data_IF_491173806573
#
_entry.id   IF_491173806573
#
_cell.length_a   1.000
_cell.length_b   1.000
_cell.length_c   1.000
_cell.angle_alpha   90.00
_cell.angle_beta   90.00
_cell.angle_gamma   90.00
#
_symmetry.space_group_name_H-M   'P 1'
#
loop_
_entity.id
_entity.type
_entity.pdbx_description
1 polymer ?
#
# COMPACT_ATOMS: atom_id res chain seq x y z
N UNK A 1 -2.92 -7.29 4.36
CA UNK A 1 -1.82 -6.20 5.08
C UNK A 1 -1.37 -6.52 6.67
N UNK A 2 0.18 -6.63 6.56
CA UNK A 2 0.77 -6.20 7.62
C UNK A 2 0.07 -5.56 9.26
N UNK A 3 -0.75 -5.81 10.22
CA UNK A 3 -0.06 -5.12 11.26
C UNK A 3 0.79 -3.81 11.93
N UNK A 4 2.22 -4.08 10.98
CA UNK A 4 3.17 -3.76 11.57
C UNK A 4 3.45 -2.48 10.41
N UNK A 5 2.73 -1.82 9.07
CA UNK A 5 3.50 -1.03 8.24
C UNK A 5 2.78 0.03 9.26
N UNK A 6 3.88 0.78 9.37
CA UNK A 6 3.96 2.77 9.45
C UNK A 6 3.80 3.32 8.43
N UNK A 7 2.84 4.04 7.77
CA UNK A 7 2.97 5.10 6.83
C UNK A 7 3.57 6.84 7.36
N UNK A 8 4.44 7.19 6.62
CA UNK A 8 4.64 8.52 6.84
C UNK A 8 4.76 9.38 5.82
N UNK A 9 3.69 10.58 6.00
CA UNK A 9 3.17 11.82 4.77
C UNK A 9 4.01 12.57 5.22
N UNK A 10 5.17 13.43 4.12
CA UNK A 10 5.82 14.38 4.24
C UNK A 10 5.57 15.16 2.90
N UNK A 11 5.78 16.58 3.20
CA UNK A 11 5.24 17.38 1.83
C UNK A 11 5.66 19.34 2.55
N UNK A 12 5.14 19.80 1.55
CA UNK A 12 5.00 21.24 1.87
C UNK A 12 4.30 22.27 1.61
N UNK A 13 3.26 23.49 2.68
CA UNK A 13 2.23 23.66 2.54
C UNK A 13 2.27 25.05 2.80
N UNK A 14 1.91 26.15 3.36
CA UNK A 14 2.05 27.34 3.48
C UNK A 14 2.91 27.26 5.00
N UNK A 15 3.70 28.29 5.33
CA UNK A 15 4.52 28.15 6.63
C UNK A 15 3.97 27.93 8.23
N UNK A 16 3.84 27.62 9.00
CA UNK A 16 2.62 27.64 10.14
C UNK A 16 1.37 27.21 9.32
N UNK A 17 1.23 26.56 8.66
CA UNK A 17 -0.04 26.32 8.57
C UNK A 17 -0.51 24.96 9.15
N UNK A 18 -1.94 24.76 9.31
CA UNK A 18 -2.17 23.44 9.94
C UNK A 18 -2.92 22.46 8.53
N UNK A 19 -2.09 21.28 8.95
CA UNK A 19 -2.36 20.46 7.61
C UNK A 19 -3.36 19.04 8.54
N UNK A 20 -4.81 19.29 7.76
CA UNK A 20 -5.50 18.43 8.27
C UNK A 20 -5.21 17.19 6.97
N UNK A 21 -5.41 16.02 7.91
CA UNK A 21 -5.13 14.55 6.96
C UNK A 21 -6.42 13.48 7.13
N UNK A 22 -7.21 13.36 5.56
CA UNK A 22 -8.55 12.29 5.53
C UNK A 22 -8.00 11.31 4.99
N UNK A 23 -8.73 10.40 5.46
CA UNK A 23 -8.66 8.86 4.50
C UNK A 23 -9.76 9.46 3.28
N UNK A 24 -9.35 8.97 2.23
CA UNK A 24 -9.94 9.70 0.57
C UNK A 24 -10.83 8.08 0.13
N UNK A 25 -11.85 7.95 -0.53
CA UNK A 25 -12.74 7.33 -1.39
C UNK A 25 -11.38 7.10 -2.84
N UNK A 26 -11.34 5.78 -3.46
CA UNK A 26 -10.77 5.83 -5.08
C UNK A 26 -11.24 7.01 -6.02
N UNK A 27 -10.81 7.37 -6.14
CA UNK A 27 -11.17 8.28 -7.58
C UNK A 27 -12.39 7.66 -8.67
N UNK A 28 -13.55 8.58 -8.80
CA UNK A 28 -14.10 7.71 -9.44
C UNK A 28 -15.63 6.39 -9.11
N UNK A 29 -15.51 6.38 -7.67
CA UNK A 29 -16.51 5.71 -7.19
C UNK A 29 -17.63 6.45 -7.29
N UNK A 30 -18.68 6.31 -8.95
CA UNK A 30 -19.95 6.36 -8.69
C UNK A 30 -21.07 6.24 -7.90
N UNK A 31 -20.92 5.57 -6.50
CA UNK A 31 -21.71 5.87 -5.53
C UNK A 31 -21.61 6.71 -4.32
N UNK A 32 -20.69 7.25 -4.48
CA UNK A 32 -20.35 8.51 -3.88
C UNK A 32 -19.19 9.67 -4.77
N UNK A 33 -20.53 10.32 -5.26
CA UNK A 33 -19.78 11.24 -6.82
C UNK A 33 -19.16 12.76 -5.74
N UNK A 34 -17.84 13.18 -6.33
CA UNK A 34 -17.17 14.06 -6.18
C UNK A 34 -17.71 15.54 -5.93
N UNK A 35 -17.54 16.28 -4.80
CA UNK A 35 -18.12 17.30 -4.96
C UNK A 35 -17.68 18.19 -6.53
N UNK A 36 -18.73 18.97 -7.05
CA UNK A 36 -18.61 19.73 -8.22
C UNK A 36 -17.31 20.32 -8.24
N UNK A 37 -16.63 20.65 -7.39
CA UNK A 37 -15.33 20.93 -7.92
C UNK A 37 -14.19 19.88 -8.36
N UNK A 38 -14.50 18.65 -7.97
CA UNK A 38 -13.69 17.30 -8.50
C UNK A 38 -12.02 16.91 -7.58
N UNK A 39 -12.41 17.27 -6.66
CA UNK A 39 -11.23 16.68 -5.69
C UNK A 39 -11.55 16.18 -4.30
N UNK A 40 -10.99 15.12 -3.76
CA UNK A 40 -11.49 14.05 -2.99
C UNK A 40 -12.36 14.48 -1.92
N UNK A 41 -13.70 13.58 -1.89
CA UNK A 41 -14.07 13.27 -1.03
C UNK A 41 -13.30 12.65 -0.27
N UNK A 42 -13.30 13.57 1.13
CA UNK A 42 -12.36 13.03 2.73
C UNK A 42 -13.76 12.02 3.17
N UNK A 43 -13.30 11.18 3.22
CA UNK A 43 -14.02 9.65 4.07
C UNK A 43 -13.44 10.16 5.75
N UNK A 44 -13.01 10.07 6.30
CA UNK A 44 -12.80 10.39 8.07
C UNK A 44 -11.52 10.98 8.05
N UNK A 45 -11.48 12.13 9.03
CA UNK A 45 -10.52 12.62 9.63
C UNK A 45 -9.49 11.81 10.43
N UNK A 46 -7.82 11.46 10.46
CA UNK A 46 -6.94 10.72 10.43
C UNK A 46 -5.99 11.78 11.86
N UNK A 47 -5.98 12.92 11.44
CA UNK A 47 -5.10 13.99 12.32
C UNK A 47 -4.81 14.84 11.80
N UNK A 48 -3.75 15.96 12.28
CA UNK A 48 -3.38 17.25 11.94
C UNK A 48 -2.17 17.31 12.42
N UNK A 49 -1.40 17.87 11.84
CA UNK A 49 -0.05 18.57 11.78
C UNK A 49 0.27 20.01 11.05
N UNK A 50 1.16 20.37 11.66
CA UNK A 50 1.88 22.10 11.81
C UNK A 50 2.88 22.19 10.85
N UNK A 51 2.78 23.00 9.67
CA UNK A 51 4.40 22.93 8.90
C UNK A 51 5.12 23.77 9.59
N UNK A 52 6.53 23.71 9.16
CA UNK A 52 7.60 24.58 9.87
C UNK A 52 7.38 26.04 9.59
N UNK A 53 8.71 26.81 9.53
CA UNK A 53 8.66 27.90 9.32
C UNK A 53 9.15 28.07 7.88
N UNK A 54 9.24 27.24 7.47
CA UNK A 54 9.65 26.79 5.32
C UNK A 54 8.38 25.99 4.87
N UNK A 55 7.64 25.73 5.37
CA UNK A 55 6.35 25.01 5.38
C UNK A 55 6.43 23.41 5.17
N UNK A 56 7.40 23.00 5.85
CA UNK A 56 7.92 21.99 5.54
C UNK A 56 6.84 21.04 6.74
N UNK A 57 6.19 19.87 6.54
CA UNK A 57 5.12 18.85 7.38
C UNK A 57 5.88 17.55 7.22
N UNK A 58 6.26 16.87 8.41
CA UNK A 58 5.80 15.19 8.26
C UNK A 58 4.75 14.83 9.45
N UNK A 59 3.73 13.87 9.11
CA UNK A 59 2.88 13.13 9.47
C UNK A 59 2.95 11.66 9.70
N UNK A 60 3.06 11.27 10.86
CA UNK A 60 2.91 9.46 11.19
C UNK A 60 1.78 9.09 11.16
N UNK A 61 1.20 8.15 10.06
CA UNK A 61 0.07 7.75 9.61
C UNK A 61 -0.43 6.79 10.73
N UNK A 62 -0.82 7.19 11.61
CA UNK A 62 -1.38 5.40 12.78
C UNK A 62 -1.36 3.90 12.04
N UNK A 63 -1.67 3.19 12.49
CA UNK A 63 -1.38 1.81 12.17
C UNK A 63 -2.64 1.48 11.48
N UNK A 64 -3.30 1.87 12.35
CA UNK A 64 -5.18 1.65 11.99
C UNK A 64 -5.55 1.97 11.16
N UNK A 65 -5.09 3.54 10.92
CA UNK A 65 -5.21 4.33 9.59
C UNK A 65 -4.52 3.86 7.99
N UNK A 66 -3.78 2.64 8.37
CA UNK A 66 -2.95 2.28 7.06
C UNK A 66 -3.96 1.82 6.50
N UNK A 67 -4.49 0.79 6.69
CA UNK A 67 -5.81 -0.03 6.32
C UNK A 67 -6.57 0.80 5.10
N UNK A 68 -6.26 1.97 4.78
CA UNK A 68 -7.08 2.61 3.74
C UNK A 68 -6.20 2.89 2.66
N UNK A 69 -6.25 3.06 1.67
CA UNK A 69 -5.81 3.00 0.30
C UNK A 69 -5.23 4.10 -0.22
N UNK A 70 -5.78 5.45 0.34
CA UNK A 70 -5.70 7.01 -0.21
C UNK A 70 -5.99 7.66 0.72
N UNK A 71 -4.79 9.06 1.00
CA UNK A 71 -5.23 9.50 1.55
C UNK A 71 -5.57 11.04 1.00
N UNK A 72 -6.36 12.44 1.47
CA UNK A 72 -6.36 13.52 0.93
C UNK A 72 -5.72 14.70 2.23
N UNK A 73 -5.43 15.66 1.94
CA UNK A 73 -4.95 17.12 3.20
C UNK A 73 -5.84 18.28 2.61
N UNK A 74 -6.14 18.85 3.91
CA UNK A 74 -6.57 20.65 3.58
C UNK A 74 -5.42 21.18 4.32
N UNK A 75 -4.96 22.30 4.25
CA UNK A 75 -3.88 23.21 4.71
C UNK A 75 -4.62 24.86 5.38
N UNK A 76 -5.09 24.27 6.39
CA UNK A 76 -5.32 26.25 7.21
C UNK A 76 -4.18 27.11 7.29
N UNK A 77 -4.14 28.19 6.62
CA UNK A 77 -3.06 29.32 6.90
C UNK A 77 -3.60 30.30 8.64
N UNK A 78 -2.45 31.02 8.75
CA UNK A 78 -2.44 32.04 10.35
C UNK A 78 -3.84 32.69 10.06
N UNK A 79 -4.07 32.77 8.91
CA UNK A 79 -5.08 34.49 8.56
C UNK A 79 -6.83 33.17 8.92
N UNK A 80 -6.66 31.58 9.26
CA UNK A 80 -7.59 30.84 9.01
C UNK A 80 -8.22 30.72 7.36
N UNK A 81 -7.54 30.89 6.47
CA UNK A 81 -7.79 30.35 5.17
C UNK A 81 -7.78 29.59 4.80
N UNK A 82 -8.73 28.06 4.43
CA UNK A 82 -8.74 26.78 4.59
C UNK A 82 -8.27 26.43 2.63
N UNK A 83 -7.53 25.15 2.32
CA UNK A 83 -7.56 25.13 0.85
C UNK A 83 -8.60 24.17 0.62
N UNK A 84 -8.83 23.70 -0.83
CA UNK A 84 -9.59 23.13 -1.10
C UNK A 84 -9.26 21.39 -0.57
N UNK A 85 -9.79 20.46 -0.80
CA UNK A 85 -8.65 18.95 -0.74
C UNK A 85 -7.52 18.58 -1.57
N UNK A 86 -6.31 18.49 -1.81
CA UNK A 86 -5.27 18.02 -2.40
C UNK A 86 -5.70 16.90 -3.34
N UNK A 87 -5.01 16.32 -4.03
CA UNK A 87 -5.34 15.39 -4.82
C UNK A 87 -4.80 13.95 -4.00
N UNK A 88 -6.13 12.66 -4.43
CA UNK A 88 -5.59 11.84 -3.75
C UNK A 88 -4.35 11.11 -3.68
N UNK A 89 -3.77 10.28 -2.58
CA UNK A 89 -2.09 10.10 -2.25
C UNK A 89 -2.16 8.46 -2.07
N UNK A 90 -2.53 7.53 -3.00
CA UNK A 90 -2.37 6.51 -2.71
C UNK A 90 -0.97 6.01 -1.58
N UNK A 91 -1.73 4.64 -0.48
CA UNK A 91 -0.50 4.41 0.23
C UNK A 91 -0.23 3.10 -0.25
N UNK A 92 0.88 3.02 -0.63
CA UNK A 92 1.68 1.97 -1.22
C UNK A 92 2.64 1.37 -0.23
N UNK A 93 2.43 0.03 0.47
CA UNK A 93 3.34 -0.45 0.91
C UNK A 93 4.84 -0.77 0.57
N UNK A 94 6.02 -0.54 1.15
CA UNK A 94 7.43 -0.01 1.03
C UNK A 94 8.20 -0.17 2.19
N UNK A 95 9.67 -0.34 2.02
CA UNK A 95 9.90 -1.02 0.72
C UNK A 95 9.51 -1.63 -0.13
N UNK A 96 9.32 -1.77 -1.28
CA UNK A 96 9.56 -3.15 -2.52
C UNK A 96 11.41 -3.69 -2.63
N UNK A 97 11.12 -4.83 -1.64
CA UNK A 97 12.65 -5.92 -2.14
C UNK A 97 12.68 -6.40 -2.89
N UNK A 98 13.34 -6.94 -4.32
CA UNK A 98 13.54 -7.33 -5.17
C UNK A 98 15.08 -8.54 -4.65
N UNK A 99 15.05 -9.84 -4.47
CA UNK A 99 16.37 -10.79 -3.78
C UNK A 99 16.52 -11.81 -5.07
N UNK A 100 17.39 -11.90 -5.60
CA UNK A 100 18.23 -12.87 -6.89
C UNK A 100 19.30 -14.01 -6.12
N UNK A 101 18.93 -14.93 -5.48
CA UNK A 101 19.72 -15.78 -4.89
C UNK A 101 20.25 -16.75 -6.21
N UNK A 102 21.72 -17.21 -6.36
CA UNK A 102 22.19 -17.79 -6.99
C UNK A 102 23.29 -18.94 -6.26
N UNK A 103 23.28 -20.43 -6.43
CA UNK A 103 24.25 -21.41 -6.03
C UNK A 103 25.40 -20.88 -5.53
N UNK A 104 25.76 -19.95 -6.27
CA UNK A 104 27.76 -19.15 -6.77
C UNK A 104 27.20 -18.01 -6.37
N UNK A 105 27.87 -17.03 -5.85
CA UNK A 105 28.31 -15.57 -6.17
C UNK A 105 28.25 -15.07 -7.37
N UNK A 106 27.84 -14.07 -7.57
CA UNK A 106 28.37 -13.06 -9.21
C UNK A 106 28.07 -13.85 -10.53
N UNK A 107 26.59 -14.45 -10.95
CA UNK A 107 26.43 -15.37 -11.83
C UNK A 107 25.35 -14.74 -12.49
N UNK A 108 24.27 -14.52 -11.73
CA UNK A 108 22.91 -13.30 -12.01
C UNK A 108 23.32 -11.61 -11.64
N UNK A 109 22.80 -10.90 -12.57
CA UNK A 109 23.22 -9.65 -12.35
C UNK A 109 21.39 -9.34 -11.82
N UNK A 110 20.36 -8.48 -11.76
CA UNK A 110 18.99 -7.97 -11.35
C UNK A 110 19.54 -6.34 -12.01
N UNK A 111 17.98 -6.24 -13.12
CA UNK A 111 17.62 -5.51 -13.48
C UNK A 111 15.61 -5.42 -12.69
N UNK A 112 15.49 -3.86 -12.61
CA UNK A 112 14.06 -4.00 -12.01
C UNK A 112 13.69 -2.60 -13.04
N UNK A 113 12.52 -2.81 -13.79
CA UNK A 113 12.26 -1.47 -14.38
C UNK A 113 10.64 -1.46 -13.88
N UNK A 114 10.01 0.06 -13.19
CA UNK A 114 9.10 0.56 -12.79
C UNK A 114 7.86 0.83 -13.62
N UNK A 115 6.70 1.35 -13.50
CA UNK A 115 5.91 0.92 -14.70
C UNK A 115 5.44 2.29 -15.31
N UNK A 116 6.54 3.07 -14.82
CA UNK A 116 6.93 4.26 -15.72
C UNK A 116 7.87 4.20 -17.06
N UNK A 117 8.72 2.89 -16.92
CA UNK A 117 9.87 2.48 -17.12
C UNK A 117 11.49 3.14 -16.63
N UNK A 118 11.43 3.77 -15.67
CA UNK A 118 12.36 3.87 -15.33
C UNK A 118 12.98 2.69 -14.47
N UNK A 119 14.40 2.96 -14.51
CA UNK A 119 14.83 1.33 -13.87
C UNK A 119 16.03 1.38 -12.44
N UNK A 120 16.12 0.42 -12.46
CA UNK A 120 17.65 -0.16 -11.15
C UNK A 120 18.30 -1.34 -11.47
N UNK A 121 19.51 -1.41 -11.97
CA UNK A 121 19.94 -3.01 -12.04
C UNK A 121 21.50 -2.61 -13.05
N UNK A 122 21.88 -4.00 -12.98
CA UNK A 122 23.63 -4.23 -13.84
C UNK A 122 23.10 -4.83 -14.79
N UNK A 123 23.88 -4.28 -16.04
CA UNK A 123 24.38 -4.98 -17.20
C UNK A 123 25.26 -6.54 -16.91
N UNK A 124 25.28 -7.32 -18.14
CA UNK A 124 26.25 -8.41 -18.17
C UNK A 124 27.33 -8.24 -17.84
N UNK A 125 28.05 -7.07 -17.61
CA UNK A 125 29.15 -6.31 -17.08
C UNK A 125 29.20 -6.10 -16.03
N UNK A 126 28.62 -6.78 -15.39
CA UNK A 126 28.03 -5.70 -13.62
C UNK A 126 28.06 -4.21 -13.64
N UNK A 127 27.97 -3.36 -14.74
CA UNK A 127 27.84 -2.01 -14.97
C UNK A 127 26.39 -1.53 -14.41
N UNK A 128 26.42 -0.72 -12.86
CA UNK A 128 24.83 -0.27 -12.68
C UNK A 128 24.45 0.65 -13.48
N UNK A 129 23.22 0.69 -13.98
CA UNK A 129 22.29 2.00 -14.33
C UNK A 129 21.42 2.21 -13.30
N UNK A 130 20.96 3.24 -13.35
CA UNK A 130 19.48 3.74 -12.51
C UNK A 130 19.28 4.85 -13.12
N UNK A 131 17.73 4.82 -13.16
CA UNK A 131 17.12 6.13 -13.65
C UNK A 131 15.75 6.39 -12.54
N UNK A 132 15.68 5.50 -11.25
CA UNK A 132 14.37 4.94 -10.44
C UNK A 132 15.00 5.21 -9.65
N UNK A 133 14.59 6.80 -9.05
CA UNK A 133 14.87 6.86 -7.56
C UNK A 133 13.69 7.73 -6.79
N UNK A 134 13.65 7.30 -5.63
CA UNK A 134 15.03 6.70 -4.67
C UNK A 134 15.16 4.95 -4.31
N UNK A 135 16.02 4.27 -4.89
CA UNK A 135 16.52 2.64 -4.38
C UNK A 135 17.39 2.65 -4.62
N UNK A 136 18.18 1.27 -4.08
CA UNK A 136 19.39 0.79 -3.65
C UNK A 136 19.75 -0.40 -4.72
N UNK A 137 20.76 -0.92 -4.46
CA UNK A 137 21.29 -1.95 -5.28
C UNK A 137 22.57 -2.78 -4.12
N UNK A 138 22.36 -3.56 -3.63
CA UNK A 138 23.21 -4.02 -2.79
C UNK A 138 23.66 -5.83 -2.72
N UNK A 139 24.92 -5.94 -2.72
CA UNK A 139 25.86 -7.21 -3.67
C UNK A 139 26.27 -8.25 -2.31
N UNK A 140 25.23 -7.68 -0.81
CA UNK A 140 25.79 -8.58 0.25
C UNK A 140 25.23 -10.13 -0.24
N UNK A 141 25.92 -10.93 -0.65
CA UNK A 141 26.03 -12.40 -0.62
C UNK A 141 24.97 -12.70 -1.57
N UNK A 142 24.48 -11.71 -2.19
CA UNK A 142 22.98 -11.84 -3.17
C UNK A 142 22.53 -10.82 -4.30
N UNK A 143 22.44 -10.43 -5.28
CA UNK A 143 22.09 -9.03 -5.66
C UNK A 143 20.90 -9.29 -5.21
N UNK A 144 20.48 -7.64 -4.79
CA UNK A 144 19.23 -7.07 -3.93
C UNK A 144 19.40 -5.93 -4.40
N UNK A 145 18.01 -4.99 -4.72
CA UNK A 145 17.12 -4.34 -5.47
C UNK A 145 16.23 -3.72 -4.07
N UNK A 146 16.82 -2.51 -3.71
CA UNK A 146 15.55 -2.35 -2.71
C UNK A 146 14.71 -0.77 -3.41
N UNK A 147 13.53 -0.54 -4.09
CA UNK A 147 13.09 0.47 -4.26
C UNK A 147 12.18 1.14 -2.74
N UNK A 148 12.35 2.16 -2.39
CA UNK A 148 12.10 2.89 -1.48
C UNK A 148 10.78 3.83 -1.05
N UNK A 149 10.23 3.83 -2.57
CA UNK A 149 9.02 4.02 -2.63
C UNK A 149 8.62 3.72 -3.97
N UNK A 150 7.85 2.39 -4.17
CA UNK A 150 6.86 1.76 -5.09
C UNK A 150 5.68 2.28 -5.63
N UNK A 151 5.67 2.34 -6.85
CA UNK A 151 4.28 2.82 -7.61
C UNK A 151 3.30 1.40 -7.86
N UNK A 152 1.91 1.65 -7.82
CA UNK A 152 1.14 1.08 -8.53
C UNK A 152 1.60 0.41 -9.83
N UNK A 153 1.28 -0.71 -9.86
CA UNK A 153 1.38 -1.11 -11.39
C UNK A 153 2.45 -2.46 -11.84
N UNK A 154 2.56 -2.55 -12.87
CA UNK A 154 3.12 -4.18 -13.31
C UNK A 154 5.30 -3.77 -13.33
N UNK A 155 5.75 -4.48 -12.49
CA UNK A 155 6.96 -3.95 -12.37
C UNK A 155 7.68 -5.30 -13.31
N UNK A 156 9.12 -4.58 -14.26
CA UNK A 156 9.61 -5.79 -14.68
C UNK A 156 10.53 -6.34 -14.25
N UNK A 157 11.20 -7.74 -13.81
CA UNK A 157 12.32 -7.90 -13.03
C UNK A 157 13.28 -8.61 -14.16
N UNK A 158 14.10 -8.11 -14.20
CA UNK A 158 15.27 -8.80 -15.74
C UNK A 158 16.28 -9.54 -15.00
N UNK A 159 16.77 -10.80 -14.87
CA UNK A 159 17.72 -11.57 -14.25
C UNK A 159 18.32 -12.15 -15.34
N UNK A 160 20.02 -11.29 -15.48
CA UNK A 160 20.82 -10.96 -16.19
C UNK A 160 21.99 -11.79 -16.20
N UNK A 161 22.20 -13.18 -17.31
CA UNK A 161 23.28 -13.86 -16.90
C UNK A 161 24.60 -12.67 -16.92
N UNK A 162 25.66 -13.64 -15.80
CA UNK A 162 27.00 -12.83 -16.01
C UNK A 162 27.89 -13.44 -17.16
N UNK A 163 28.76 -12.91 -17.78
CA UNK A 163 29.80 -13.46 -18.70
C UNK A 163 30.38 -14.51 -18.76
N UNK A 164 30.74 -14.30 -17.02
CA UNK A 164 31.23 -15.53 -16.31
C UNK A 164 30.40 -17.25 -16.11
N UNK A 165 29.25 -16.98 -16.47
CA UNK A 165 28.09 -17.97 -16.14
C UNK A 165 28.53 -19.25 -17.30
N UNK A 166 29.43 -19.32 -17.90
CA UNK A 166 29.64 -19.76 -19.10
C UNK A 166 30.00 -21.59 -18.42
N UNK A 167 29.71 -22.04 -17.43
CA UNK A 167 30.36 -23.54 -17.03
C UNK A 167 30.03 -24.22 -16.09
N UNK A 168 28.67 -23.98 -15.37
CA UNK A 168 27.92 -25.04 -14.24
C UNK A 168 26.56 -24.81 -14.60
N UNK A 169 26.30 -26.09 -14.29
CA UNK A 169 24.74 -26.75 -13.73
C UNK A 169 24.41 -25.66 -12.68
N UNK A 170 24.16 -24.31 -12.81
CA UNK A 170 23.76 -23.13 -12.01
C UNK A 170 22.32 -22.51 -11.63
N UNK A 171 21.90 -22.61 -10.73
CA UNK A 171 20.32 -22.41 -10.58
C UNK A 171 20.33 -20.95 -9.67
N UNK A 172 19.59 -20.84 -10.29
CA UNK A 172 18.97 -19.24 -9.24
C UNK A 172 17.35 -19.49 -8.82
N UNK A 173 17.23 -17.80 -7.35
CA UNK A 173 15.71 -18.01 -7.25
C UNK A 173 15.37 -16.85 -6.91
N UNK A 174 14.85 -16.73 -7.23
CA UNK A 174 14.11 -15.03 -7.05
C UNK A 174 13.16 -14.72 -6.03
N UNK A 175 13.21 -14.21 -5.23
CA UNK A 175 12.45 -13.82 -3.46
C UNK A 175 11.69 -12.26 -4.03
N UNK A 176 10.45 -12.01 -3.75
CA UNK A 176 10.14 -10.33 -3.77
C UNK A 176 9.87 -10.23 -2.24
N UNK A 177 9.73 -9.25 -1.82
CA UNK A 177 9.55 -8.64 -0.37
C UNK A 177 9.24 -7.60 -0.12
N UNK A 178 7.55 -7.23 0.38
CA UNK A 178 7.09 -6.01 0.40
C UNK A 178 6.93 -5.86 1.87
N UNK A 179 7.18 -4.79 1.99
CA UNK A 179 7.38 -5.03 3.81
C UNK A 179 6.01 -4.36 4.55
N UNK A 180 4.89 -4.73 3.82
CA UNK A 180 3.83 -5.11 4.15
C UNK A 180 3.11 -6.19 4.35
N UNK A 181 4.14 -7.51 4.13
CA UNK A 181 3.82 -8.79 4.58
C UNK A 181 3.63 -10.13 3.87
N UNK A 182 3.58 -9.55 2.14
CA UNK A 182 3.67 -10.34 1.43
C UNK A 182 5.20 -10.57 0.83
N UNK A 183 6.17 -12.11 1.06
CA UNK A 183 7.05 -12.82 0.96
C UNK A 183 6.39 -13.80 -0.68
N UNK A 184 6.99 -13.26 -1.80
CA UNK A 184 6.66 -13.90 -2.97
C UNK A 184 8.02 -14.83 -3.50
N UNK A 185 7.87 -16.41 -3.73
CA UNK A 185 8.86 -16.80 -4.26
C UNK A 185 8.63 -16.84 -5.81
N UNK A 186 8.95 -16.20 -6.59
CA UNK A 186 8.99 -15.52 -8.19
C UNK A 186 9.26 -17.14 -8.77
N UNK A 187 10.53 -17.32 -8.58
CA UNK A 187 11.05 -18.65 -9.33
C UNK A 187 12.02 -19.19 -7.76
N UNK A 188 12.42 -20.17 -8.25
CA UNK A 188 13.46 -21.28 -7.87
C UNK A 188 14.00 -22.30 -8.28
N UNK A 189 15.26 -22.77 -8.16
CA UNK A 189 16.27 -24.46 -8.81
C UNK A 189 15.56 -23.82 -10.20
N UNK A 190 15.37 -22.36 -10.48
CA UNK A 190 15.27 -22.22 -12.28
C UNK A 190 17.08 -22.01 -12.71
N UNK A 191 17.77 -22.82 -13.73
CA UNK A 191 18.69 -22.43 -14.58
C UNK A 191 19.17 -21.04 -14.52
N UNK A 192 20.25 -21.19 -14.27
CA UNK A 192 20.83 -19.65 -14.76
C UNK A 192 20.62 -19.66 -16.80
N UNK A 193 20.07 -18.06 -16.81
CA UNK A 193 20.15 -18.10 -18.31
C UNK A 193 21.21 -18.00 -19.25
N UNK A 194 21.79 -18.92 -20.45
CA UNK A 194 22.85 -18.12 -21.07
C UNK A 194 23.12 -17.02 -21.33
N UNK A 195 24.58 -17.30 -21.45
CA UNK A 195 25.29 -16.12 -21.63
C UNK A 195 24.86 -14.95 -22.77
N UNK A 196 24.43 -13.57 -22.51
CA UNK A 196 23.67 -12.60 -23.54
C UNK A 196 22.25 -13.22 -23.43
N UNK A 197 21.49 -14.10 -22.70
CA UNK A 197 19.69 -14.27 -22.45
C UNK A 197 19.86 -13.74 -20.95
N UNK A 198 18.13 -13.14 -20.92
CA UNK A 198 17.79 -12.52 -19.87
C UNK A 198 16.25 -13.49 -19.79
N UNK A 199 16.17 -13.90 -18.45
CA UNK A 199 14.97 -14.27 -18.00
C UNK A 199 14.13 -13.05 -17.62
N UNK A 200 12.87 -12.91 -17.83
CA UNK A 200 12.37 -11.94 -17.38
C UNK A 200 10.99 -12.18 -16.44
N UNK A 201 10.19 -11.73 -15.23
CA UNK A 201 9.41 -11.73 -14.96
C UNK A 201 9.03 -10.60 -14.46
N UNK A 202 7.53 -10.60 -14.68
CA UNK A 202 6.43 -9.46 -14.15
C UNK A 202 5.87 -9.75 -12.93
N UNK A 203 5.93 -8.55 -11.88
CA UNK A 203 5.30 -8.54 -10.56
C UNK A 203 4.38 -7.55 -10.41
N UNK A 204 3.19 -7.61 -10.40
CA UNK A 204 2.52 -6.61 -10.32
C UNK A 204 2.16 -6.08 -8.70
N UNK A 205 2.55 -4.83 -8.32
CA UNK A 205 1.77 -4.33 -6.98
C UNK A 205 0.73 -3.63 -7.48
N UNK A 206 0.18 -4.64 -6.63
CA UNK A 206 -1.27 -4.40 -6.30
C UNK A 206 -1.80 -3.29 -5.35
N UNK A 207 -2.93 -2.60 -4.94
CA UNK A 207 -3.35 -2.17 -4.10
C UNK A 207 -3.81 -3.35 -3.04
N UNK A 208 -3.32 -3.50 -1.87
CA UNK A 208 -4.09 -4.21 -0.81
C UNK A 208 -5.28 -3.67 -0.17
N UNK A 209 -6.28 -3.71 -1.42
CA UNK A 209 -7.95 -3.72 -0.81
C UNK A 209 -8.26 -2.93 0.21
N UNK A 210 -8.45 -1.29 -0.53
CA UNK A 210 -9.60 -0.64 0.35
C UNK A 210 -10.31 -1.91 1.35
N UNK A 211 -10.73 -2.08 2.22
CA UNK A 211 -11.46 -2.29 3.18
C UNK A 211 -12.72 -1.27 3.76
N UNK A 212 -13.92 -1.65 3.08
CA UNK A 212 -14.63 -0.37 3.71
C UNK A 212 -15.24 -1.01 4.78
N UNK A 213 -15.29 -0.16 5.80
CA UNK A 213 -15.71 -0.45 7.13
C UNK A 213 -17.50 -0.77 7.25
N UNK A 214 -17.94 -1.37 7.38
CA UNK A 214 -19.09 -2.41 7.41
C UNK A 214 -19.37 -3.12 6.46
N UNK A 215 -18.67 -3.39 5.50
CA UNK A 215 -18.73 -4.67 3.78
C UNK A 215 -17.77 -5.81 4.48
N UNK A 216 -17.95 -6.21 5.54
CA UNK A 216 -18.20 -7.44 6.31
C UNK A 216 -17.68 -8.66 5.31
N UNK A 217 -18.54 -9.50 4.19
CA UNK A 217 -18.30 -9.80 3.39
C UNK A 217 -17.75 -9.36 2.61
N UNK A 218 -16.84 -8.59 2.03
CA UNK A 218 -16.07 -8.41 1.48
C UNK A 218 -16.15 -8.19 -0.06
N UNK A 219 -17.57 -7.87 -0.36
CA UNK A 219 -18.42 -7.43 -1.87
C UNK A 219 -18.41 -6.02 -2.62
N UNK A 220 -17.39 -5.36 -1.97
CA UNK A 220 -17.13 -4.16 -1.94
C UNK A 220 -18.72 -3.13 -2.01
N UNK A 221 -19.76 -3.75 -1.24
CA UNK A 221 -21.29 -2.89 -0.70
C UNK A 221 -21.50 -3.27 0.22
N UNK A 222 -21.53 -1.82 0.88
CA UNK A 222 -21.67 -2.53 2.60
C UNK A 222 -23.70 -1.94 1.96
N UNK A 223 -24.67 -2.97 2.97
CA UNK A 223 -25.82 -3.40 2.25
C UNK A 223 -26.38 -4.45 3.68
N UNK A 224 -27.41 -4.90 3.85
CA UNK A 224 -28.09 -5.98 4.36
C UNK A 224 -26.92 -7.19 4.24
N UNK A 225 -26.40 -7.79 3.77
CA UNK A 225 -25.07 -8.99 3.34
C UNK A 225 -24.51 -8.67 4.39
N UNK A 226 -23.90 -7.92 4.83
CA UNK A 226 -22.94 -7.56 5.86
C UNK A 226 -23.25 -7.75 7.43
N UNK A 227 -24.74 -7.04 7.30
CA UNK A 227 -25.79 -7.24 8.78
C UNK A 227 -25.59 -8.78 9.25
N UNK A 228 -26.22 -9.47 7.75
CA UNK A 228 -26.77 -10.84 7.80
C UNK A 228 -25.06 -11.52 8.34
N UNK A 229 -23.71 -11.28 7.34
CA UNK A 229 -22.48 -12.02 7.66
C UNK A 229 -22.10 -11.81 9.05
N UNK A 230 -22.29 -10.52 9.57
CA UNK A 230 -21.74 -10.52 11.32
C UNK A 230 -22.98 -11.17 12.09
N UNK A 231 -24.46 -10.81 11.77
CA UNK A 231 -25.01 -12.12 12.59
C UNK A 231 -24.47 -13.00 12.68
N UNK A 232 -24.45 -14.20 11.42
CA UNK A 232 -23.22 -15.45 11.27
C UNK A 232 -22.22 -15.68 12.14
N UNK A 233 -21.29 -14.87 12.03
CA UNK A 233 -20.27 -14.82 12.37
C UNK A 233 -20.25 -14.90 14.27
N UNK A 234 -21.46 -13.78 14.54
CA UNK A 234 -21.42 -13.83 16.20
C UNK A 234 -22.50 -14.81 16.77
N UNK A 235 -23.25 -14.77 15.70
CA UNK A 235 -24.26 -16.25 16.67
C UNK A 235 -24.38 -17.44 16.04
N UNK A 236 -23.92 -17.66 14.96
CA UNK A 236 -24.20 -19.34 14.18
C UNK A 236 -22.66 -19.57 13.63
N UNK A 237 -21.84 -19.62 14.18
CA UNK A 237 -20.62 -20.04 14.21
C UNK A 237 -19.98 -19.99 12.64
N UNK A 238 -20.64 -19.11 12.05
CA UNK A 238 -20.36 -18.69 10.54
C UNK A 238 -18.57 -17.90 10.34
N UNK A 239 -18.26 -17.84 9.40
CA UNK A 239 -16.34 -17.33 9.17
C UNK A 239 -16.65 -15.67 9.74
N UNK A 240 -15.60 -15.45 9.89
CA UNK A 240 -16.00 -13.58 10.74
C UNK A 240 -14.84 -13.03 10.11
N UNK A 241 -15.31 -11.43 9.94
CA UNK A 241 -14.49 -10.69 8.70
C UNK A 241 -13.21 -10.82 9.02
N UNK A 242 -12.47 -10.60 8.24
CA UNK A 242 -10.72 -10.54 8.39
C UNK A 242 -10.51 -9.67 7.66
N UNK A 243 -9.68 -8.60 7.83
CA UNK A 243 -9.33 -8.28 9.27
C UNK A 243 -10.75 -7.80 10.22
N UNK A 244 -10.83 -8.08 11.47
CA UNK A 244 -12.17 -7.90 12.32
C UNK A 244 -12.39 -6.21 12.21
N UNK A 245 -11.64 -5.61 12.07
CA UNK A 245 -12.24 -4.16 11.85
C UNK A 245 -13.26 -3.71 11.00
N UNK A 246 -12.94 -4.14 10.01
CA UNK A 246 -14.60 -4.02 8.58
C UNK A 246 -15.80 -4.55 9.62
N UNK A 247 -15.58 -5.53 10.74
CA UNK A 247 -17.09 -5.72 10.97
C UNK A 247 -17.14 -5.13 12.44
N UNK A 248 -16.22 -4.03 13.04
CA UNK A 248 -16.01 -3.71 14.32
C UNK A 248 -16.52 -1.92 14.25
N UNK A 249 -17.54 -2.00 13.45
CA UNK A 249 -18.07 -0.68 12.84
C UNK A 249 -18.66 0.46 13.83
N UNK A 250 -19.01 0.30 14.79
CA UNK A 250 -19.15 1.12 16.26
C UNK A 250 -18.28 1.96 16.64
N UNK A 251 -16.76 1.45 16.95
CA UNK A 251 -16.07 1.92 17.79
C UNK A 251 -14.53 2.05 17.29
N UNK A 252 -14.59 0.85 16.31
CA UNK A 252 -13.23 1.13 15.15
C UNK A 252 -11.88 1.44 16.19
N UNK A 253 -11.84 0.31 17.66
CA UNK A 253 -10.60 0.57 17.86
C UNK A 253 -10.06 -0.50 18.36
N UNK A 254 -8.39 -0.87 18.88
CA UNK A 254 -7.91 -2.05 18.95
C UNK A 254 -8.34 -2.05 20.93
N UNK A 255 -9.14 -3.38 21.36
CA UNK A 255 -9.29 -4.29 20.54
C UNK A 255 -10.48 -4.56 19.73
N UNK A 256 -10.36 -4.70 18.11
CA UNK A 256 -11.47 -5.01 17.43
C UNK A 256 -12.63 -5.99 17.89
N UNK A 257 -13.55 -5.82 18.07
CA UNK A 257 -14.72 -6.23 19.13
C UNK A 257 -15.82 -5.89 18.29
N UNK A 258 -16.12 -7.11 17.11
CA UNK A 258 -17.32 -7.42 17.16
C UNK A 258 -18.55 -8.19 17.69
N UNK A 259 -19.64 -7.62 17.73
CA UNK A 259 -20.81 -7.62 18.80
C UNK A 259 -22.05 -6.84 17.83
N UNK A 260 -23.06 -7.08 18.90
CA UNK A 260 -24.24 -6.46 18.95
C UNK A 260 -24.78 -5.06 18.26
N UNK A 261 -23.84 -4.86 18.99
CA UNK A 261 -23.47 -3.21 18.71
C UNK A 261 -22.56 -2.72 17.43
N UNK A 262 -22.03 -3.39 16.62
CA UNK A 262 -22.13 -3.10 15.42
C UNK A 262 -23.14 -3.48 14.39
N UNK A 263 -23.61 -4.86 14.67
CA UNK A 263 -24.96 -4.88 13.84
C UNK A 263 -26.00 -4.07 14.01
N UNK A 264 -26.31 -3.12 14.61
CA UNK A 264 -27.15 -2.45 15.06
C UNK A 264 -26.91 -0.83 14.71
N UNK A 265 -25.52 -0.70 14.26
CA UNK A 265 -25.42 0.61 13.71
C UNK A 265 -25.47 0.21 12.31
N UNK A 266 -25.07 -0.44 11.86
CA UNK A 266 -25.13 -1.05 9.97
C UNK A 266 -26.62 -0.60 10.22
N UNK A 267 -27.48 -1.48 11.14
CA UNK A 267 -28.77 -1.11 10.73
C UNK A 267 -29.11 0.06 10.53
N UNK A 268 -28.54 1.27 11.95
CA UNK A 268 -28.94 2.13 11.53
C UNK A 268 -28.55 3.38 10.73
N UNK A 269 -27.15 2.80 10.27
CA UNK A 269 -26.22 3.77 9.23
C UNK A 269 -27.36 3.29 8.12
N UNK A 270 -27.73 2.59 7.35
CA UNK A 270 -28.19 1.69 6.24
C UNK A 270 -29.91 2.11 6.04
N UNK A 271 -30.51 1.64 7.17
CA UNK A 271 -31.94 2.12 7.00
C UNK A 271 -32.63 3.10 7.78
N UNK A 272 -31.35 3.37 8.98
CA UNK A 272 -32.38 4.77 9.53
C UNK A 272 -31.47 6.05 9.53
N UNK A 273 -30.97 6.34 8.76
CA UNK A 273 -30.23 7.81 8.21
C UNK A 273 -29.21 8.15 9.82
N UNK A 274 -28.38 7.04 9.71
CA UNK A 274 -27.79 6.53 11.47
C UNK A 274 -26.38 7.44 10.19
N UNK A 275 -24.98 7.89 11.38
CA UNK A 275 -23.89 7.79 10.57
C UNK A 275 -23.15 6.69 9.96
N UNK A 276 -22.14 7.11 9.17
CA UNK A 276 -21.42 6.21 8.31
C UNK A 276 -20.42 5.46 9.33
N UNK A 277 -19.94 4.08 8.98
CA UNK A 277 -19.44 3.07 10.28
C UNK A 277 -17.93 4.21 10.27
N UNK A 278 -17.44 4.44 11.49
CA UNK A 278 -16.31 5.08 11.69
C UNK A 278 -15.16 4.43 10.74
N UNK A 279 -14.07 5.18 10.33
CA UNK A 279 -13.47 4.76 9.74
C UNK A 279 -11.82 4.25 11.07
N UNK A 280 -11.72 5.29 11.81
CA UNK A 280 -11.71 5.69 12.95
C UNK A 280 -11.75 6.17 13.84
N UNK A 281 -12.29 6.55 14.93
CA UNK A 281 -12.54 7.63 15.91
C UNK A 281 -11.80 8.13 17.28
N UNK A 282 -11.33 9.08 17.47
CA UNK A 282 -10.28 9.37 18.55
C UNK A 282 -10.23 8.59 19.74
#
# INVERSE_FOLDING_TARGET
>A
MNPDSSFTAYGFAAANAIIEFFIAHPVGDSTRPADPAGYGEAYSFIGAETSDISGKFIFDIAKESGQFSSITMTATDENGNTSEFSDNHLLIAAPLIIVGYADTPDLINLKVTDPDGDYIGKDAGGVLGQTLFPATYDEIVNDSITITHPKQGEYLIDVISEARATAMRAEYALGIRIDGTNEAIMTANTPVPEPGETDSYNYNVEEEGHFENGDANRDGEVNILDIVYLINCKYKEGPCPEPPIIGDVDDCRDPYTINILDIVYLINFKYKNGPEPCAILE
#
